data_IF_096907334540
#
_entry.id   IF_096907334540
#
_cell.length_a   1.000
_cell.length_b   1.000
_cell.length_c   1.000
_cell.angle_alpha   90.00
_cell.angle_beta   90.00
_cell.angle_gamma   90.00
#
_symmetry.space_group_name_H-M   'P 1'
#
loop_
_entity.id
_entity.type
_entity.pdbx_description
1 polymer ?
#
# COMPACT_ATOMS: atom_id res chain seq x y z
N UNK A 1 -9.63 -38.48 -56.29
CA UNK A 1 -9.74 -37.18 -56.05
C UNK A 1 -10.68 -36.30 -55.25
N UNK A 2 -10.07 -36.79 -53.69
CA UNK A 2 -11.10 -36.02 -52.53
C UNK A 2 -9.83 -35.20 -52.02
N UNK A 3 -9.86 -33.84 -51.64
CA UNK A 3 -9.15 -32.92 -51.51
C UNK A 3 -9.32 -32.85 -49.86
N UNK A 4 -8.22 -32.84 -49.79
CA UNK A 4 -7.85 -32.46 -47.78
C UNK A 4 -8.28 -31.34 -47.39
N UNK A 5 -9.19 -30.86 -46.49
CA UNK A 5 -9.38 -29.67 -46.01
C UNK A 5 -8.47 -29.29 -45.22
N UNK A 6 -7.45 -28.61 -45.16
CA UNK A 6 -6.68 -27.65 -44.23
C UNK A 6 -7.80 -27.10 -43.64
N UNK A 7 -7.34 -27.63 -42.19
CA UNK A 7 -8.23 -26.51 -41.02
C UNK A 7 -7.16 -25.96 -40.71
N UNK A 8 -7.47 -24.64 -41.25
CA UNK A 8 -6.69 -23.17 -40.56
C UNK A 8 -7.09 -23.11 -38.83
N UNK A 9 -5.89 -23.31 -38.28
CA UNK A 9 -5.48 -22.89 -36.74
C UNK A 9 -5.51 -21.69 -36.40
N UNK A 10 -6.69 -20.85 -36.54
CA UNK A 10 -6.64 -19.15 -35.98
C UNK A 10 -7.85 -18.82 -34.69
N UNK A 11 -7.65 -19.16 -33.60
CA UNK A 11 -8.66 -18.59 -32.83
C UNK A 11 -7.57 -18.54 -31.00
N UNK A 12 -7.02 -17.69 -31.22
CA UNK A 12 -6.49 -17.45 -29.77
C UNK A 12 -6.46 -15.48 -29.89
N UNK A 13 -6.57 -14.91 -30.81
CA UNK A 13 -6.29 -13.46 -31.46
C UNK A 13 -7.39 -12.48 -30.62
N UNK A 14 -8.78 -12.78 -30.88
CA UNK A 14 -9.53 -12.31 -30.48
C UNK A 14 -9.58 -11.87 -28.83
N UNK A 15 -9.42 -13.23 -28.19
CA UNK A 15 -9.52 -12.29 -26.16
C UNK A 15 -8.35 -11.63 -25.65
N UNK A 16 -7.07 -11.48 -26.43
CA UNK A 16 -6.23 -11.35 -25.52
C UNK A 16 -6.00 -9.31 -26.22
N UNK A 17 -6.77 -9.14 -27.32
CA UNK A 17 -7.31 -8.11 -28.35
C UNK A 17 -8.72 -7.18 -27.17
N UNK A 18 -9.33 -8.12 -26.79
CA UNK A 18 -10.26 -7.34 -25.63
C UNK A 18 -10.01 -7.10 -24.79
N UNK A 19 -9.09 -7.88 -24.09
CA UNK A 19 -8.55 -7.35 -22.67
C UNK A 19 -8.04 -6.34 -22.27
N UNK A 20 -6.91 -6.22 -23.47
CA UNK A 20 -5.95 -5.09 -24.02
C UNK A 20 -6.66 -3.71 -24.18
N UNK A 21 -7.94 -3.88 -24.95
CA UNK A 21 -8.85 -2.77 -25.14
C UNK A 21 -9.66 -2.79 -23.54
N UNK A 22 -9.89 -3.27 -23.30
CA UNK A 22 -10.99 -3.14 -21.60
C UNK A 22 -9.94 -2.61 -20.78
N UNK A 23 -8.29 -2.68 -20.50
CA UNK A 23 -7.62 -2.61 -19.65
C UNK A 23 -7.18 -1.14 -19.84
N UNK A 24 -7.39 -0.97 -21.48
CA UNK A 24 -6.86 0.45 -22.17
C UNK A 24 -7.73 1.47 -21.46
N UNK A 25 -8.77 1.21 -21.05
CA UNK A 25 -10.57 2.11 -20.82
C UNK A 25 -9.90 2.38 -19.51
N UNK A 26 -10.18 0.81 -18.95
CA UNK A 26 -9.74 1.06 -17.33
C UNK A 26 -9.01 1.95 -16.66
N UNK A 27 -7.57 2.13 -17.69
CA UNK A 27 -6.68 3.02 -17.35
C UNK A 27 -6.57 4.46 -17.47
N UNK A 28 -8.03 4.98 -18.79
CA UNK A 28 -7.62 6.23 -18.79
C UNK A 28 -9.05 6.79 -17.66
N UNK A 29 -10.09 5.67 -17.31
CA UNK A 29 -10.87 6.16 -16.33
C UNK A 29 -10.57 6.06 -14.84
N UNK A 30 -9.42 5.64 -14.36
CA UNK A 30 -8.54 5.38 -13.38
C UNK A 30 -8.01 7.16 -13.45
N UNK A 31 -7.14 7.05 -14.48
CA UNK A 31 -6.79 8.58 -14.71
C UNK A 31 -7.42 9.58 -14.48
N UNK A 32 -8.53 9.62 -15.23
CA UNK A 32 -9.89 10.70 -14.86
C UNK A 32 -10.15 11.01 -13.14
N UNK A 33 -10.48 9.37 -12.49
CA UNK A 33 -10.67 9.56 -10.94
C UNK A 33 -9.85 10.18 -10.49
N UNK A 34 -8.48 9.71 -10.94
CA UNK A 34 -6.86 9.99 -9.95
C UNK A 34 -7.16 12.01 -10.38
N UNK A 35 -7.35 12.28 -11.48
CA UNK A 35 -7.36 14.08 -11.11
C UNK A 35 -8.64 14.43 -10.55
N UNK A 36 -9.71 13.67 -10.59
CA UNK A 36 -11.02 14.66 -10.00
C UNK A 36 -10.40 14.60 -8.11
N UNK A 37 -10.04 13.30 -7.93
CA UNK A 37 -9.68 13.04 -6.40
C UNK A 37 -9.08 13.69 -5.94
N UNK A 38 -7.59 14.51 -6.69
CA UNK A 38 -7.05 15.06 -5.94
C UNK A 38 -6.96 16.76 -6.20
N UNK A 39 -7.99 16.74 -7.36
CA UNK A 39 -8.26 18.55 -7.25
C UNK A 39 -9.46 18.45 -5.73
N UNK A 40 -10.31 17.22 -5.56
CA UNK A 40 -11.15 17.41 -4.29
C UNK A 40 -10.63 17.35 -3.37
N UNK A 41 -9.91 16.89 -3.21
CA UNK A 41 -8.72 16.30 -1.41
C UNK A 41 -8.30 17.91 -1.22
N UNK A 42 -7.48 18.43 -2.03
CA UNK A 42 -7.14 19.86 -2.24
C UNK A 42 -7.90 20.78 -1.32
N UNK A 43 -9.47 20.72 -1.98
CA UNK A 43 -10.28 21.53 -1.17
C UNK A 43 -10.59 21.32 0.24
N UNK A 44 -10.18 20.01 1.14
CA UNK A 44 -10.73 19.09 2.45
C UNK A 44 -9.43 19.30 3.40
N UNK A 45 -9.04 20.44 3.13
CA UNK A 45 -7.55 20.75 4.37
C UNK A 45 -8.46 21.67 5.53
N UNK A 46 -8.31 20.50 6.73
CA UNK A 46 -8.51 20.43 7.70
C UNK A 46 -7.30 20.89 9.29
N UNK A 47 -6.71 21.42 9.39
CA UNK A 47 -5.53 21.51 10.57
C UNK A 47 -5.70 20.25 11.95
N UNK A 48 -7.04 20.19 12.13
CA UNK A 48 -7.50 19.25 12.79
C UNK A 48 -7.68 18.26 12.42
N UNK A 49 -8.26 17.65 11.60
CA UNK A 49 -8.42 16.64 10.71
C UNK A 49 -7.53 15.58 11.24
N UNK A 50 -6.36 15.15 11.23
CA UNK A 50 -5.68 14.41 11.61
C UNK A 50 -5.47 14.11 12.79
N UNK A 51 -5.56 14.87 14.16
CA UNK A 51 -5.33 14.76 15.50
C UNK A 51 -6.84 14.18 15.54
N UNK A 52 -8.53 14.39 15.20
CA UNK A 52 -9.62 14.11 15.09
C UNK A 52 -9.97 12.69 14.11
N UNK A 53 -8.97 12.50 13.82
CA UNK A 53 -9.15 11.07 12.71
C UNK A 53 -8.34 10.12 14.04
N UNK A 54 -7.25 10.30 14.07
CA UNK A 54 -6.45 9.86 15.53
C UNK A 54 -7.42 9.33 16.73
N UNK A 55 -7.75 10.14 17.53
CA UNK A 55 -8.78 9.88 18.33
C UNK A 55 -10.17 8.94 18.36
N UNK A 56 -10.78 9.20 17.00
CA UNK A 56 -11.72 8.43 16.87
C UNK A 56 -10.95 7.16 16.38
N UNK A 57 -10.21 7.08 15.95
CA UNK A 57 -9.75 5.53 15.50
C UNK A 57 -9.62 4.75 16.94
N UNK A 58 -9.03 5.19 17.24
CA UNK A 58 -8.10 4.82 18.78
C UNK A 58 -9.42 4.52 19.82
N UNK A 59 -9.92 5.39 19.82
CA UNK A 59 -11.51 4.77 20.36
C UNK A 59 -12.30 3.90 20.27
N UNK A 60 -12.49 3.74 18.68
CA UNK A 60 -13.26 2.33 18.33
C UNK A 60 -12.63 1.05 17.68
N UNK A 61 -11.26 1.33 17.20
CA UNK A 61 -10.19 0.30 17.10
C UNK A 61 -8.71 0.47 17.43
N UNK A 62 -8.51 0.39 18.37
CA UNK A 62 -7.29 -0.22 19.41
C UNK A 62 -6.76 -1.01 18.71
N UNK A 63 -5.26 -1.15 18.15
CA UNK A 63 -4.80 -2.33 17.50
C UNK A 63 -4.13 -3.20 18.83
N UNK A 64 -4.00 -4.83 18.53
CA UNK A 64 -3.35 -5.67 19.33
C UNK A 64 -2.22 -5.19 20.31
N UNK A 65 -1.76 -4.81 21.38
CA UNK A 65 -0.83 -4.78 22.03
C UNK A 65 0.35 -5.31 21.55
N UNK A 66 1.48 -4.69 21.21
CA UNK A 66 2.45 -4.88 20.46
C UNK A 66 2.84 -5.21 19.11
N UNK A 67 1.22 -4.42 18.70
CA UNK A 67 1.33 -4.88 17.18
C UNK A 67 2.12 -3.68 16.25
N UNK A 68 3.00 -4.65 15.30
CA UNK A 68 3.57 -3.68 14.31
C UNK A 68 2.70 -2.77 13.19
N UNK A 69 2.87 -1.47 13.23
CA UNK A 69 2.24 -0.80 12.97
C UNK A 69 3.20 -0.09 11.35
N UNK A 70 2.33 -0.31 10.43
CA UNK A 70 3.03 0.31 8.99
C UNK A 70 2.61 1.47 8.51
N UNK A 71 3.14 2.38 8.77
CA UNK A 71 2.36 3.88 8.47
C UNK A 71 2.80 4.56 7.03
N UNK A 72 2.33 5.92 6.48
CA UNK A 72 3.55 6.30 5.79
C UNK A 72 4.20 7.86 5.74
N UNK A 73 4.59 8.56 5.64
CA UNK A 73 5.06 9.37 5.64
C UNK A 73 4.43 10.50 4.61
N UNK A 74 3.56 11.51 5.22
CA UNK A 74 2.64 12.18 4.10
C UNK A 74 3.30 12.99 2.94
N UNK A 75 2.77 13.24 1.79
CA UNK A 75 3.00 14.07 0.90
C UNK A 75 2.17 14.59 0.35
N UNK A 76 2.20 16.20 0.32
CA UNK A 76 1.16 17.34 -0.56
C UNK A 76 0.15 17.44 0.99
N UNK A 77 -1.02 17.16 0.04
CA UNK A 77 -2.18 17.04 0.73
C UNK A 77 -2.71 15.66 0.95
N UNK A 78 -2.17 14.50 1.42
CA UNK A 78 -2.83 13.04 2.03
C UNK A 78 -2.60 13.46 3.48
N UNK A 79 -3.88 13.13 4.13
CA UNK A 79 -4.30 12.68 5.59
C UNK A 79 -3.18 12.22 6.09
N UNK A 80 -2.48 13.36 7.00
CA UNK A 80 -1.82 13.42 7.97
C UNK A 80 -1.54 12.26 9.11
N UNK A 81 -1.07 10.59 8.81
CA UNK A 81 -1.32 9.77 9.66
C UNK A 81 -0.40 9.82 10.81
N UNK A 82 0.43 10.97 11.00
CA UNK A 82 1.51 10.96 11.98
C UNK A 82 1.23 11.12 13.30
N UNK A 83 -0.05 12.23 13.87
CA UNK A 83 -0.84 12.16 14.96
C UNK A 83 -0.90 10.76 15.37
N UNK A 84 -1.35 9.67 14.65
CA UNK A 84 -2.39 8.56 15.48
C UNK A 84 -0.97 7.89 15.34
N UNK A 85 0.32 7.70 14.21
CA UNK A 85 1.56 7.14 14.62
C UNK A 85 2.25 7.58 15.90
N UNK A 86 2.11 8.42 16.17
CA UNK A 86 2.90 8.57 17.70
C UNK A 86 2.13 8.33 18.46
N UNK A 87 0.61 8.93 18.88
CA UNK A 87 -0.34 8.07 19.62
C UNK A 87 0.19 6.45 19.99
N UNK A 88 0.40 5.76 18.83
CA UNK A 88 0.26 4.72 18.83
C UNK A 88 1.73 4.14 19.26
N UNK A 89 3.39 5.05 18.91
CA UNK A 89 4.18 4.72 19.35
C UNK A 89 4.14 4.82 21.06
N UNK A 90 3.15 5.67 21.37
CA UNK A 90 3.56 6.16 22.82
C UNK A 90 2.62 4.86 23.74
N UNK A 91 1.89 3.83 22.86
CA UNK A 91 0.82 2.70 23.40
C UNK A 91 1.87 1.60 23.48
N UNK A 92 3.18 1.50 23.30
CA UNK A 92 3.77 0.26 22.78
C UNK A 92 4.37 -0.39 21.59
N UNK A 93 3.43 0.25 20.56
CA UNK A 93 3.56 0.04 19.33
C UNK A 93 4.77 0.16 18.44
N UNK A 94 5.13 -0.99 18.17
CA UNK A 94 6.21 -0.92 17.04
C UNK A 94 6.08 -0.13 15.68
N UNK A 95 6.32 1.31 15.21
CA UNK A 95 6.37 1.68 13.65
C UNK A 95 6.93 0.89 13.32
N UNK A 96 6.60 1.33 11.47
CA UNK A 96 7.67 0.82 10.60
C UNK A 96 6.71 1.76 9.49
N UNK A 97 8.16 2.34 8.34
CA UNK A 97 7.64 3.25 7.05
C UNK A 97 8.28 2.32 6.00
N UNK A 98 7.71 2.43 4.92
CA UNK A 98 7.81 2.08 3.56
C UNK A 98 9.10 2.25 2.82
N UNK A 99 9.81 1.61 2.45
CA UNK A 99 10.55 1.75 1.58
C UNK A 99 10.14 1.18 0.40
N UNK A 100 10.40 2.27 -0.80
CA UNK A 100 9.96 1.66 -1.80
C UNK A 100 10.72 1.18 -3.00
N UNK A 101 10.80 0.01 -3.58
CA UNK A 101 11.24 -0.76 -4.53
C UNK A 101 11.46 -0.25 -5.61
N UNK A 102 12.35 -1.51 -6.41
CA UNK A 102 12.03 -0.73 -7.53
C UNK A 102 10.42 -1.01 -8.71
N UNK A 103 10.37 -0.27 -9.70
CA UNK A 103 8.59 -0.13 -10.03
C UNK A 103 8.60 -1.54 -10.55
N UNK A 104 7.55 -2.67 -10.40
CA UNK A 104 6.90 -4.21 -10.19
C UNK A 104 7.21 -4.59 -8.71
N UNK A 105 8.08 -4.51 -8.01
CA UNK A 105 8.23 -5.08 -6.74
C UNK A 105 7.07 -4.34 -5.39
N UNK A 106 6.81 -5.28 -4.57
CA UNK A 106 6.06 -4.89 -3.49
C UNK A 106 6.76 -3.93 -2.22
N UNK A 107 6.41 -3.24 -1.56
CA UNK A 107 7.29 -2.04 -0.56
C UNK A 107 7.94 -3.21 0.41
N UNK A 108 8.90 -2.58 0.97
CA UNK A 108 9.22 -3.31 1.66
C UNK A 108 9.30 -1.90 3.09
N UNK A 109 9.40 -2.45 4.63
CA UNK A 109 9.08 -1.64 5.77
C UNK A 109 10.27 -1.83 6.71
N UNK A 110 10.62 -0.93 6.99
CA UNK A 110 11.64 -0.54 8.02
C UNK A 110 11.26 0.40 9.47
N UNK A 111 12.00 -1.07 10.67
CA UNK A 111 11.56 0.19 11.62
C UNK A 111 11.88 1.85 11.89
N UNK A 112 10.76 2.18 12.34
CA UNK A 112 11.05 4.10 12.55
C UNK A 112 10.26 3.98 13.80
N UNK A 113 11.12 5.63 14.89
CA UNK A 113 10.82 5.83 15.63
C UNK A 113 10.34 7.02 16.08
N UNK A 114 10.17 7.73 16.15
CA UNK A 114 9.09 9.40 16.46
C UNK A 114 10.73 9.78 16.88
N UNK A 115 11.06 10.80 15.75
CA UNK A 115 12.53 11.42 15.96
C UNK A 115 13.83 10.79 14.66
N UNK A 116 13.16 9.74 14.48
CA UNK A 116 13.88 8.85 13.46
C UNK A 116 14.37 9.92 12.13
N UNK A 117 15.94 9.44 11.59
CA UNK A 117 16.10 9.93 10.33
C UNK A 117 15.49 9.26 9.45
N UNK A 118 14.82 10.33 8.11
CA UNK A 118 14.35 10.19 7.22
C UNK A 118 15.32 10.59 5.81
N UNK A 119 15.27 9.66 4.69
CA UNK A 119 16.04 10.19 3.59
C UNK A 119 15.05 10.85 2.75
N UNK A 120 15.29 11.31 1.56
CA UNK A 120 14.27 10.99 0.20
C UNK A 120 13.81 9.86 -0.58
N UNK A 121 12.58 9.44 -1.04
CA UNK A 121 13.01 8.70 -1.54
C UNK A 121 12.41 8.77 -3.39
N UNK A 122 12.01 7.70 -4.28
CA UNK A 122 12.25 8.06 -5.29
C UNK A 122 11.32 8.41 -6.66
N UNK A 123 9.49 8.59 -5.29
CA UNK A 123 8.98 8.90 -5.57
C UNK A 123 8.34 9.89 -4.67
N UNK A 124 9.53 11.26 -4.56
CA UNK A 124 8.94 12.14 -3.37
C UNK A 124 8.83 11.88 -2.02
N UNK A 125 8.36 10.49 -1.67
CA UNK A 125 8.64 9.88 -0.48
C UNK A 125 9.51 10.56 0.44
N UNK A 126 9.34 9.67 2.08
CA UNK A 126 10.11 10.27 2.84
C UNK A 126 10.72 8.10 3.80
N UNK A 127 11.83 8.64 3.25
CA UNK A 127 11.92 6.92 3.88
C UNK A 127 12.96 6.68 5.26
N UNK A 128 12.79 5.75 5.74
CA UNK A 128 13.87 5.53 6.88
C UNK A 128 15.37 5.24 6.43
N UNK A 129 16.38 6.13 6.83
CA UNK A 129 17.36 5.85 6.74
C UNK A 129 18.17 4.98 7.29
N UNK A 130 17.25 4.32 8.28
CA UNK A 130 17.80 3.12 9.15
C UNK A 130 17.25 2.27 9.63
N UNK A 131 17.35 1.53 10.48
CA UNK A 131 16.34 0.49 10.85
C UNK A 131 16.29 -1.25 10.72
N UNK A 132 15.92 -1.97 11.26
CA UNK A 132 15.80 -3.27 11.02
C UNK A 132 14.38 -3.49 9.67
N UNK A 133 14.47 -4.22 8.83
CA UNK A 133 13.12 -4.72 8.21
C UNK A 133 11.96 -5.35 9.38
N UNK A 134 10.88 -4.98 9.35
CA UNK A 134 9.72 -5.48 9.39
C UNK A 134 8.74 -6.18 9.04
N UNK A 135 7.96 -6.90 9.26
CA UNK A 135 6.61 -7.19 8.55
C UNK A 135 5.27 -6.99 9.38
N UNK A 136 5.07 -5.76 8.65
CA UNK A 136 3.65 -5.28 9.66
C UNK A 136 2.34 -6.36 9.94
N UNK A 137 1.90 -5.70 11.20
CA UNK A 137 0.59 -6.29 11.18
C UNK A 137 -0.54 -5.83 11.12
N UNK A 138 -0.60 -4.71 11.16
CA UNK A 138 -1.32 -3.38 10.75
C UNK A 138 -0.77 -2.19 9.51
N UNK A 139 -1.69 -1.84 8.81
CA UNK A 139 -0.97 -0.57 7.46
C UNK A 139 -1.84 0.11 7.50
N UNK A 140 -1.33 1.41 7.92
CA UNK A 140 -2.19 2.72 7.03
C UNK A 140 -1.81 2.95 6.04
N UNK A 141 -2.74 2.61 4.58
CA UNK A 141 -2.41 2.88 3.43
C UNK A 141 -2.91 3.83 2.44
N UNK A 142 -2.24 5.02 2.44
CA UNK A 142 -2.43 6.26 1.16
C UNK A 142 -3.37 6.13 0.24
N UNK A 143 -4.16 6.85 -0.09
CA UNK A 143 -5.48 6.67 -0.94
C UNK A 143 -5.56 8.25 -1.48
N UNK A 144 -6.39 8.22 -2.74
CA UNK A 144 -6.28 9.46 -3.55
C UNK A 144 -8.21 9.22 -3.36
N UNK A 145 -8.97 8.34 -3.38
CA UNK A 145 -10.24 7.85 -3.19
C UNK A 145 -10.30 6.40 -2.67
N UNK A 146 -11.64 6.06 -2.51
CA UNK A 146 -12.13 4.70 -2.45
C UNK A 146 -13.87 4.70 -2.53
N UNK A 147 -14.18 3.37 -3.11
CA UNK A 147 -15.82 3.69 -2.73
C UNK A 147 -16.49 2.75 -1.17
N UNK A 148 -17.44 2.46 -1.40
CA UNK A 148 -18.16 1.78 -0.15
C UNK A 148 -17.71 0.31 -0.18
N UNK A 149 -17.55 -0.38 -1.02
CA UNK A 149 -16.83 -1.12 -1.24
C UNK A 149 -15.05 -2.26 -0.72
N UNK A 150 -14.51 -0.69 -0.61
CA UNK A 150 -13.33 -0.93 0.06
C UNK A 150 -12.51 -0.80 -1.40
N UNK A 151 -12.73 -0.90 -2.24
CA UNK A 151 -12.36 -0.61 -3.51
C UNK A 151 -11.27 0.65 -3.28
N UNK A 152 -10.09 0.75 -3.55
CA UNK A 152 -9.11 2.12 -3.43
C UNK A 152 -8.55 2.30 -4.55
N UNK A 153 -8.09 3.83 -4.75
CA UNK A 153 -7.38 4.48 -5.85
C UNK A 153 -6.46 5.04 -5.71
N UNK A 154 -5.36 4.76 -6.01
CA UNK A 154 -3.85 5.08 -5.45
C UNK A 154 -3.13 5.98 -6.73
N UNK A 155 -1.72 6.08 -6.62
CA UNK A 155 -1.34 7.15 -7.50
C UNK A 155 -0.79 6.48 -8.94
N UNK A 156 -0.88 5.52 -8.84
CA UNK A 156 -0.40 4.79 -10.13
C UNK A 156 0.45 3.42 -10.36
N UNK A 157 1.42 3.33 -8.91
CA UNK A 157 2.32 2.51 -9.11
C UNK A 157 2.27 1.18 -8.50
N UNK A 158 1.34 0.49 -8.38
CA UNK A 158 0.39 -0.01 -7.69
C UNK A 158 1.54 -1.16 -6.69
N UNK A 159 2.33 -0.63 -5.77
CA UNK A 159 3.15 -0.87 -4.76
C UNK A 159 2.18 -1.62 -3.75
N UNK A 160 1.38 -0.56 -2.96
CA UNK A 160 0.45 -1.20 -1.93
C UNK A 160 -1.11 -2.33 -2.46
N UNK A 161 -0.81 -2.10 -3.84
CA UNK A 161 -1.37 -3.23 -4.52
C UNK A 161 -0.87 -4.46 -4.60
N UNK A 162 0.20 -4.82 -4.74
CA UNK A 162 1.20 -5.96 -4.85
C UNK A 162 1.72 -6.17 -2.79
N UNK A 163 2.20 -5.46 -2.40
CA UNK A 163 2.02 -5.88 -0.56
C UNK A 163 1.17 -6.13 -0.56
N UNK A 164 -0.37 -5.67 -0.35
CA UNK A 164 -1.34 -6.32 0.02
C UNK A 164 -1.55 -7.80 -0.22
N UNK A 165 -0.99 -8.00 -1.82
CA UNK A 165 -2.01 -9.18 -2.25
C UNK A 165 -0.59 -10.74 -1.69
N UNK A 166 0.74 -10.07 -1.48
CA UNK A 166 1.56 -11.00 -0.69
C UNK A 166 1.10 -11.15 0.72
N UNK A 167 1.09 -10.09 1.16
CA UNK A 167 0.45 -10.37 2.73
C UNK A 167 -0.97 -11.09 2.77
N UNK A 168 -1.94 -11.24 2.14
CA UNK A 168 -3.29 -11.80 1.93
C UNK A 168 -2.95 -13.36 1.85
N UNK A 169 -2.22 -13.97 0.53
CA UNK A 169 -1.90 -14.95 0.57
C UNK A 169 -1.35 -16.02 1.78
N UNK A 170 -0.69 -15.01 2.92
CA UNK A 170 0.36 -16.03 3.61
C UNK A 170 1.40 -16.38 3.50
N UNK A 171 1.80 -15.77 2.44
CA UNK A 171 3.54 -15.83 2.49
C UNK A 171 4.34 -14.86 3.03
N UNK A 172 4.32 -14.61 4.17
CA UNK A 172 5.54 -14.25 5.16
C UNK A 172 6.90 -14.39 4.38
N UNK A 173 6.61 -16.08 3.80
CA UNK A 173 7.88 -16.76 4.17
C UNK A 173 8.20 -16.21 2.19
N UNK A 174 7.85 -15.59 1.54
CA UNK A 174 8.26 -15.66 -0.38
C UNK A 174 8.31 -13.70 -0.13
N UNK A 175 7.94 -12.87 0.78
CA UNK A 175 8.33 -12.01 1.02
C UNK A 175 10.05 -11.37 0.41
N UNK A 176 10.80 -10.62 -0.09
CA UNK A 176 12.13 -11.08 -0.24
C UNK A 176 13.21 -11.09 0.81
N UNK A 177 14.17 -11.90 0.94
CA UNK A 177 14.64 -12.53 1.69
C UNK A 177 15.17 -11.44 2.97
N UNK A 178 15.18 -10.13 2.87
CA UNK A 178 15.77 -9.30 4.02
C UNK A 178 14.19 -9.17 4.85
N UNK A 179 13.09 -9.51 4.39
CA UNK A 179 12.00 -9.62 5.26
C UNK A 179 12.13 -10.65 6.83
N UNK A 180 13.20 -11.53 6.63
CA UNK A 180 13.21 -12.49 7.69
C UNK A 180 13.44 -11.89 8.52
N UNK A 181 12.81 -11.96 9.63
CA UNK A 181 12.83 -11.53 11.42
C UNK A 181 13.57 -12.87 11.76
N UNK A 182 14.45 -13.28 12.46
CA UNK A 182 15.19 -13.92 13.54
C UNK A 182 14.21 -14.12 14.75
N UNK A 183 13.33 -15.32 14.66
CA UNK A 183 12.55 -15.90 15.88
C UNK A 183 11.90 -14.98 16.84
N UNK A 184 11.19 -14.50 16.78
CA UNK A 184 9.57 -13.93 17.90
C UNK A 184 9.31 -15.13 17.33
N UNK A 185 9.21 -15.87 19.01
CA UNK A 185 9.03 -16.96 19.33
C UNK A 185 7.12 -17.01 19.47
N UNK A 186 6.92 -17.76 18.53
CA UNK A 186 5.17 -17.71 18.24
C UNK A 186 5.16 -19.45 18.87
N UNK A 187 5.02 -19.23 20.27
CA UNK A 187 4.28 -20.43 20.94
C UNK A 187 2.85 -20.01 20.99
N UNK A 188 2.22 -20.62 19.99
CA UNK A 188 0.98 -20.97 20.19
C UNK A 188 0.37 -21.50 21.54
N UNK A 189 -0.31 -21.57 22.40
CA UNK A 189 -0.94 -21.95 23.12
C UNK A 189 -2.33 -21.19 23.04
#
# INVERSE_FOLDING_TARGET
>A
MVAPHLFCHQEPCVTEAQAAASDVVLQAAKATVRKSARAHRATLFSPDAPKRLAEALLARHAPPAGAVIAGYWPMGDEMDPRPLMLALAQRGHTLALPITPPRGQPLSFRAWAPGGALRPGPMGTSEPAEGEALCPDIMLVPLLAFDRAGRRLGYGGGYYDRTLAGLRTGHRAELPHHWHQPDRGCTRQ
#
